data_IF_289623390013
#
_entry.id   IF_289623390013
#
_cell.length_a   1.000
_cell.length_b   1.000
_cell.length_c   1.000
_cell.angle_alpha   90.00
_cell.angle_beta   90.00
_cell.angle_gamma   90.00
#
_symmetry.space_group_name_H-M   'P 1'
#
loop_
_entity.id
_entity.type
_entity.pdbx_description
1 polymer ?
#
# COMPACT_ATOMS: atom_id res chain seq x y z
N UNK A 1 4.45 4.85 20.41
CA UNK A 1 5.20 5.20 19.59
C UNK A 1 4.52 4.25 18.08
N UNK A 2 3.96 4.95 16.95
CA UNK A 2 3.67 4.45 15.56
C UNK A 2 4.80 3.88 14.80
N UNK A 3 5.10 2.45 14.56
CA UNK A 3 5.98 2.19 13.81
C UNK A 3 5.64 2.41 12.56
N UNK A 4 7.11 3.23 11.99
CA UNK A 4 6.87 3.21 10.77
C UNK A 4 7.59 2.07 9.80
N UNK A 5 6.34 1.49 9.03
CA UNK A 5 6.83 0.77 8.09
C UNK A 5 7.05 0.69 6.66
N UNK A 6 7.99 0.71 6.10
CA UNK A 6 8.27 1.57 4.32
C UNK A 6 8.01 0.20 3.64
N UNK A 7 6.53 0.30 3.50
CA UNK A 7 5.83 -0.66 1.96
C UNK A 7 6.48 -0.47 0.96
N UNK A 8 7.18 0.35 0.06
CA UNK A 8 7.60 0.71 -0.64
C UNK A 8 8.68 1.81 -1.37
N UNK A 9 9.31 1.89 -2.24
CA UNK A 9 10.16 2.86 -2.77
C UNK A 9 10.51 2.77 -4.17
N UNK A 10 10.44 3.86 -4.72
CA UNK A 10 10.17 4.55 -6.43
C UNK A 10 12.01 4.37 -6.21
N UNK A 11 11.90 3.49 -7.26
CA UNK A 11 13.21 3.48 -8.12
C UNK A 11 13.50 4.12 -9.23
N UNK A 12 14.28 5.09 -9.33
CA UNK A 12 14.20 5.81 -10.82
C UNK A 12 15.35 5.12 -11.86
N UNK A 13 15.94 3.94 -11.14
CA UNK A 13 17.02 3.49 -11.97
C UNK A 13 16.54 2.17 -12.76
N UNK A 14 15.13 2.05 -12.30
CA UNK A 14 14.51 0.54 -12.73
C UNK A 14 13.40 1.03 -13.48
N UNK A 15 13.03 0.21 -14.83
CA UNK A 15 12.34 0.56 -15.94
C UNK A 15 10.60 0.26 -15.28
N UNK A 16 10.58 0.08 -13.80
CA UNK A 16 9.19 -0.51 -13.42
C UNK A 16 9.07 1.23 -12.64
N UNK A 17 9.92 1.87 -12.13
CA UNK A 17 10.35 3.20 -10.96
C UNK A 17 9.84 2.94 -9.87
N UNK A 18 9.49 1.68 -9.54
CA UNK A 18 8.57 1.10 -7.93
C UNK A 18 9.20 -0.05 -7.98
N UNK A 19 9.17 -0.12 -6.50
CA UNK A 19 9.98 -1.49 -5.97
C UNK A 19 9.33 -1.69 -4.40
N UNK A 20 8.28 -2.55 -4.63
CA UNK A 20 7.52 -2.96 -3.25
C UNK A 20 9.15 -3.71 -2.33
N UNK A 21 8.86 -3.60 -1.22
CA UNK A 21 9.77 -4.17 0.55
C UNK A 21 9.71 -5.36 0.63
N UNK A 22 8.18 -5.88 0.68
CA UNK A 22 7.96 -7.22 1.12
C UNK A 22 6.89 -6.80 2.17
N UNK A 23 6.79 -6.18 2.62
CA UNK A 23 6.33 -5.08 3.81
C UNK A 23 4.49 -4.87 3.35
N UNK A 24 3.73 -4.78 2.16
CA UNK A 24 3.05 -4.55 1.58
C UNK A 24 2.00 -5.87 1.92
N UNK A 25 0.57 -5.66 2.04
CA UNK A 25 -0.41 -6.77 1.83
C UNK A 25 -0.86 -7.46 0.58
N UNK A 26 -0.74 -8.78 0.51
CA UNK A 26 -0.73 -9.76 -0.62
C UNK A 26 -1.58 -9.28 -1.60
N UNK A 27 -1.53 -8.98 -2.27
CA UNK A 27 -2.41 -8.42 -3.42
C UNK A 27 -2.17 -7.02 -4.00
N UNK A 28 -1.73 -6.14 -2.72
CA UNK A 28 -1.63 -4.77 -3.25
C UNK A 28 -0.57 -4.92 -4.17
N UNK A 29 -0.77 -4.35 -5.77
CA UNK A 29 -0.08 -4.06 -6.86
C UNK A 29 0.08 -2.55 -6.87
N UNK A 30 -0.41 -2.00 -6.78
CA UNK A 30 -0.64 -0.28 -6.65
C UNK A 30 -0.51 0.85 -5.51
N UNK A 31 0.95 1.36 -5.82
CA UNK A 31 0.83 2.34 -4.85
C UNK A 31 0.22 3.49 -4.47
N UNK A 32 -1.05 4.08 -5.64
CA UNK A 32 -2.15 4.97 -5.39
C UNK A 32 -2.83 3.86 -4.61
N UNK A 33 -3.11 2.48 -4.23
CA UNK A 33 -3.91 2.40 -3.46
C UNK A 33 -3.49 2.20 -2.42
N UNK A 34 -2.07 1.52 -2.16
CA UNK A 34 -1.41 2.07 -0.70
C UNK A 34 -1.60 3.05 -0.33
N UNK A 35 -1.48 4.57 -0.81
CA UNK A 35 -2.01 5.70 -0.50
C UNK A 35 -3.28 6.16 -0.30
N UNK A 36 -4.67 5.68 -0.72
CA UNK A 36 -5.63 5.15 -0.75
C UNK A 36 -6.43 4.79 0.95
N UNK A 37 -5.45 3.75 1.32
CA UNK A 37 -5.57 3.07 2.70
C UNK A 37 -5.17 3.84 3.75
N UNK A 38 -4.26 4.93 3.30
CA UNK A 38 -3.81 5.22 4.46
C UNK A 38 -2.17 5.59 4.17
N UNK A 39 -1.30 5.23 3.21
CA UNK A 39 0.10 5.24 3.37
C UNK A 39 0.35 6.68 2.62
N UNK A 40 2.03 6.99 3.25
CA UNK A 40 1.86 8.37 2.68
C UNK A 40 3.26 8.06 2.05
N UNK A 41 3.72 9.24 1.35
CA UNK A 41 4.82 9.20 0.84
C UNK A 41 5.84 10.21 1.23
N UNK A 42 7.45 9.39 1.53
CA UNK A 42 8.08 10.35 2.56
C UNK A 42 9.60 10.21 1.18
N UNK A 43 9.56 11.69 0.43
CA UNK A 43 10.66 11.78 -0.74
C UNK A 43 9.42 10.48 -1.44
N UNK A 44 10.89 9.61 -1.67
CA UNK A 44 11.05 8.14 -2.28
C UNK A 44 10.58 6.70 -1.69
N UNK A 45 10.29 7.22 -0.48
CA UNK A 45 9.67 5.89 0.19
C UNK A 45 8.18 5.73 0.67
N UNK A 46 7.27 5.03 0.15
CA UNK A 46 5.94 4.86 0.61
C UNK A 46 5.51 4.46 1.95
N UNK A 47 5.11 4.65 2.31
CA UNK A 47 5.61 4.49 4.23
C UNK A 47 4.24 4.70 4.89
N UNK A 48 4.08 3.83 5.72
CA UNK A 48 2.51 3.73 7.31
C UNK A 48 3.12 3.69 8.53
N UNK A 49 2.19 4.55 8.84
CA UNK A 49 2.59 3.89 10.33
C UNK A 49 1.85 3.50 11.40
N UNK A 50 0.67 2.60 10.30
CA UNK A 50 -0.28 1.45 10.91
C UNK A 50 -0.36 0.78 9.95
N UNK A 51 0.46 -0.11 9.70
CA UNK A 51 0.12 -1.26 8.85
C UNK A 51 -1.00 -2.24 9.19
N UNK A 52 -1.57 -2.73 10.56
CA UNK A 52 -2.61 -3.33 10.00
C UNK A 52 -3.96 -2.93 10.39
N UNK A 53 -4.23 -1.60 10.13
CA UNK A 53 -4.95 -0.50 9.54
C UNK A 53 -5.25 -0.64 8.20
N UNK A 54 -3.85 -0.72 7.72
CA UNK A 54 -3.71 -0.53 6.21
C UNK A 54 -4.41 -1.91 5.50
N UNK A 55 -4.02 -3.05 6.24
CA UNK A 55 -3.63 -4.41 6.12
C UNK A 55 -5.72 -4.72 5.88
N UNK A 56 -6.31 -4.57 7.44
CA UNK A 56 -7.18 -4.04 7.73
C UNK A 56 -8.38 -3.53 6.29
N UNK A 57 -8.48 -2.22 6.04
CA UNK A 57 -8.87 -1.36 5.19
C UNK A 57 -8.84 -1.81 3.83
N UNK A 58 -7.79 -2.55 3.68
CA UNK A 58 -7.48 -3.17 1.90
C UNK A 58 -8.20 -5.04 1.86
N UNK A 59 -8.50 -5.43 2.85
CA UNK A 59 -9.40 -6.33 3.10
C UNK A 59 -10.77 -6.25 2.92
N UNK A 60 -11.33 -5.48 3.39
CA UNK A 60 -12.33 -4.99 3.66
C UNK A 60 -13.00 -3.95 1.79
N UNK A 61 -11.58 -3.38 1.26
CA UNK A 61 -12.23 -2.52 0.35
C UNK A 61 -11.93 -3.62 -0.78
N UNK A 62 -11.21 -4.66 -0.79
CA UNK A 62 -11.66 -5.70 -1.61
C UNK A 62 -12.54 -6.43 -1.69
N UNK A 63 -12.76 -7.07 -0.68
CA UNK A 63 -14.59 -7.37 -0.19
C UNK A 63 -15.22 -6.23 -0.64
N UNK A 64 -14.96 -4.98 -0.90
CA UNK A 64 -16.01 -4.30 -1.32
C UNK A 64 -16.58 -4.32 -3.02
N UNK A 65 -15.88 -4.96 -3.49
CA UNK A 65 -15.60 -5.30 -5.20
C UNK A 65 -16.42 -6.35 -5.33
N UNK A 66 -16.82 -7.26 -4.15
CA UNK A 66 -17.57 -8.38 -4.10
C UNK A 66 -19.50 -7.79 -4.45
N UNK A 67 -19.93 -7.58 -5.60
CA UNK A 67 -21.45 -7.66 -6.28
C UNK A 67 -22.46 -6.72 -5.86
N UNK A 68 -22.67 -5.80 -6.76
CA UNK A 68 -23.80 -5.07 -6.99
C UNK A 68 -24.35 -6.16 -7.89
N UNK A 69 -25.39 -7.28 -7.76
CA UNK A 69 -26.39 -7.84 -8.50
C UNK A 69 -27.68 -7.36 -8.64
N UNK A 70 -27.67 -6.28 -9.44
CA UNK A 70 -29.06 -6.03 -10.44
C UNK A 70 -29.29 -7.17 -11.81
#
# INVERSE_FOLDING_TARGET
MAEKVVLGRRDDTTFVGFQWTGAEPEGLFAPDQAVALGATWEGDELVTYNLGHLEHRFAHEADGFMEDPD
#
